data_IF_681569225462
#
_entry.id   IF_681569225462
#
_cell.length_a   1.000
_cell.length_b   1.000
_cell.length_c   1.000
_cell.angle_alpha   90.00
_cell.angle_beta   90.00
_cell.angle_gamma   90.00
#
_symmetry.space_group_name_H-M   'P 1'
#
loop_
_entity.id
_entity.type
_entity.pdbx_description
1 polymer ?
#
# COMPACT_ATOMS: atom_id res chain seq x y z
N UNK A 1 3.49 8.72 -13.96
CA UNK A 1 2.36 8.92 -12.87
C UNK A 1 2.31 10.11 -12.00
N UNK A 2 3.07 10.66 -11.54
CA UNK A 2 3.08 12.00 -10.70
C UNK A 2 1.97 13.22 -11.28
N UNK A 3 2.84 13.37 -12.87
CA UNK A 3 2.04 14.24 -13.86
C UNK A 3 0.68 14.28 -14.11
N UNK A 4 0.05 12.92 -14.09
CA UNK A 4 -0.95 12.40 -14.79
C UNK A 4 -2.16 12.47 -13.25
N UNK A 5 -1.90 11.78 -11.97
CA UNK A 5 -2.24 12.38 -10.93
C UNK A 5 -2.76 13.71 -10.80
N UNK A 6 -1.13 14.77 -10.85
CA UNK A 6 -1.71 16.40 -10.94
C UNK A 6 -2.60 17.08 -12.42
N UNK A 7 -2.78 16.11 -13.44
CA UNK A 7 -3.99 16.51 -14.32
C UNK A 7 -5.37 16.03 -13.96
N UNK A 8 -5.47 15.33 -13.38
CA UNK A 8 -6.60 14.48 -12.98
C UNK A 8 -6.99 14.77 -11.59
N UNK A 9 -6.84 15.11 -10.87
CA UNK A 9 -6.79 15.44 -9.32
C UNK A 9 -6.41 16.98 -9.27
N UNK A 10 -5.58 17.76 -9.60
CA UNK A 10 -5.25 19.01 -9.67
C UNK A 10 -5.51 19.23 -8.19
N UNK A 11 -6.33 19.99 -7.04
CA UNK A 11 -6.14 20.27 -5.87
C UNK A 11 -7.02 19.49 -5.39
N UNK A 12 -7.83 18.37 -5.16
CA UNK A 12 -8.49 17.80 -4.90
C UNK A 12 -7.97 16.66 -4.25
N UNK A 13 -8.26 16.03 -3.12
CA UNK A 13 -7.56 14.68 -1.96
C UNK A 13 -7.25 13.61 -3.42
N UNK A 14 -5.96 12.72 -2.87
CA UNK A 14 -5.54 11.65 -3.62
C UNK A 14 -5.71 10.23 -2.86
N UNK A 15 -5.99 9.30 -3.54
CA UNK A 15 -6.01 7.96 -2.80
C UNK A 15 -5.27 7.31 -4.27
N UNK A 16 -4.02 7.12 -4.27
CA UNK A 16 -3.48 5.96 -5.71
C UNK A 16 -2.93 4.94 -4.87
N UNK A 17 -3.77 3.52 -5.52
CA UNK A 17 -3.78 2.33 -4.80
C UNK A 17 -3.27 1.61 -6.13
N UNK A 18 -2.90 0.47 -5.69
CA UNK A 18 -2.83 -0.53 -6.68
C UNK A 18 -1.08 -1.89 -6.26
N UNK A 19 -0.52 -2.67 -7.28
CA UNK A 19 0.61 -3.23 -7.91
C UNK A 19 1.67 -2.24 -8.64
N UNK A 20 2.48 -1.98 -7.52
CA UNK A 20 3.20 -0.99 -7.80
C UNK A 20 4.79 -1.67 -9.11
N UNK A 21 4.71 -2.65 -8.61
CA UNK A 21 5.70 -3.83 -8.97
C UNK A 21 7.01 -3.41 -8.20
N UNK A 22 7.27 -2.57 -7.46
CA UNK A 22 8.56 -2.42 -6.69
C UNK A 22 8.16 -2.43 -5.37
N UNK A 23 9.79 -2.51 -4.96
CA UNK A 23 10.15 -2.52 -3.22
C UNK A 23 10.29 -0.99 -2.74
N UNK A 24 10.27 -1.24 -1.51
CA UNK A 24 10.55 0.88 -0.84
C UNK A 24 11.63 1.06 -1.43
N UNK A 25 12.56 0.72 -1.26
CA UNK A 25 14.18 0.75 -1.76
C UNK A 25 14.20 1.79 -2.79
N UNK A 26 13.63 1.02 -4.50
CA UNK A 26 13.60 1.40 -5.09
C UNK A 26 13.35 2.92 -5.21
N UNK A 27 14.18 3.85 -6.46
CA UNK A 27 14.08 4.89 -6.80
C UNK A 27 12.32 5.91 -6.55
N UNK A 28 11.82 4.99 -7.69
CA UNK A 28 10.34 5.11 -8.12
C UNK A 28 9.67 4.93 -6.95
N UNK A 29 9.31 3.97 -5.89
CA UNK A 29 8.66 4.19 -4.84
C UNK A 29 9.55 5.56 -4.21
N UNK A 30 10.91 5.72 -3.51
CA UNK A 30 11.15 6.90 -3.02
C UNK A 30 10.82 8.23 -3.68
N UNK A 31 10.37 8.55 -4.87
CA UNK A 31 10.43 9.92 -5.81
C UNK A 31 8.26 9.90 -5.49
N UNK A 32 7.88 9.25 -5.48
CA UNK A 32 6.25 9.08 -4.75
C UNK A 32 6.57 9.78 -3.82
N UNK A 33 6.70 8.92 -2.95
CA UNK A 33 6.96 9.17 -1.70
C UNK A 33 7.38 10.43 -0.74
N UNK A 34 8.21 11.25 -2.15
CA UNK A 34 8.45 12.66 -2.10
C UNK A 34 7.28 13.57 -2.40
N UNK A 35 5.92 13.06 -3.05
CA UNK A 35 4.72 13.76 -3.56
C UNK A 35 3.14 13.20 -2.60
N UNK A 36 3.34 12.12 -2.39
CA UNK A 36 2.18 11.36 -1.43
C UNK A 36 2.84 10.47 -0.83
N UNK A 37 2.08 10.60 0.74
CA UNK A 37 2.38 9.35 1.77
C UNK A 37 2.30 8.29 1.92
N UNK A 38 2.90 7.60 1.65
CA UNK A 38 3.02 6.04 2.39
C UNK A 38 2.09 5.38 3.28
N UNK A 39 0.68 4.97 3.09
CA UNK A 39 0.41 5.05 4.43
C UNK A 39 0.56 3.44 5.00
N UNK A 40 1.42 2.95 5.02
CA UNK A 40 2.44 2.07 5.92
C UNK A 40 3.03 2.80 6.71
N UNK A 41 3.87 3.64 6.06
CA UNK A 41 4.29 4.91 7.34
C UNK A 41 3.77 5.59 7.97
N UNK A 42 3.17 6.13 7.33
CA UNK A 42 2.22 7.48 7.95
C UNK A 42 1.31 7.04 9.17
N UNK A 43 0.64 5.41 8.97
CA UNK A 43 -0.17 5.49 10.17
C UNK A 43 0.02 5.57 11.59
N UNK A 44 -0.98 5.67 12.48
CA UNK A 44 -1.01 6.27 13.95
C UNK A 44 -1.02 4.61 14.62
N UNK A 45 -1.07 3.73 14.03
CA UNK A 45 -1.18 2.41 14.77
C UNK A 45 -0.19 1.68 13.73
N UNK A 46 0.36 0.74 14.88
CA UNK A 46 1.77 0.08 14.20
C UNK A 46 0.89 -0.72 13.01
N UNK A 47 1.28 -1.46 11.87
CA UNK A 47 0.98 -1.81 10.38
C UNK A 47 0.83 -3.22 11.30
N UNK A 48 -0.77 -3.89 10.39
CA UNK A 48 -0.61 -5.04 11.12
C UNK A 48 -0.68 -6.52 9.85
N UNK A 49 -0.29 -7.36 10.41
CA UNK A 49 -0.01 -8.48 9.26
C UNK A 49 1.98 -8.57 8.97
N UNK A 50 1.96 -9.19 8.01
CA UNK A 50 3.35 -9.50 7.65
C UNK A 50 3.71 -8.11 6.77
N UNK A 51 5.25 -7.83 6.59
CA UNK A 51 5.80 -6.86 5.86
C UNK A 51 5.57 -6.94 4.14
N UNK A 52 5.72 -7.92 3.42
CA UNK A 52 5.65 -8.47 2.36
C UNK A 52 3.77 -8.30 2.05
N UNK A 53 3.72 -8.40 0.63
CA UNK A 53 2.18 -8.06 -0.07
C UNK A 53 1.93 -9.52 -0.94
N UNK A 54 2.75 -10.14 -1.50
CA UNK A 54 3.27 -10.75 -2.68
C UNK A 54 3.93 -12.20 -2.79
N UNK A 55 3.50 -12.97 -3.33
CA UNK A 55 4.08 -14.38 -3.23
C UNK A 55 3.15 -15.00 -4.79
N UNK A 56 4.25 -15.30 -5.46
CA UNK A 56 3.90 -15.94 -6.71
C UNK A 56 3.38 -17.45 -6.56
N UNK A 57 3.51 -18.26 -5.22
CA UNK A 57 3.29 -19.35 -5.46
C UNK A 57 1.44 -19.44 -4.74
N UNK A 58 0.98 -18.53 -4.17
CA UNK A 58 -0.24 -18.66 -3.91
C UNK A 58 0.03 -19.46 -2.29
N UNK A 59 1.10 -19.53 -1.79
CA UNK A 59 1.10 -20.61 -0.55
C UNK A 59 1.45 -19.70 0.52
N UNK A 60 0.94 -20.03 2.04
CA UNK A 60 1.61 -19.47 2.88
C UNK A 60 3.12 -20.00 3.35
N UNK A 61 3.90 -18.90 4.15
CA UNK A 61 4.06 -18.38 4.17
C UNK A 61 4.25 -17.01 2.96
N UNK A 62 3.92 -15.57 3.39
CA UNK A 62 4.11 -14.65 2.33
C UNK A 62 5.53 -14.38 2.55
N UNK A 63 5.80 -13.61 0.97
CA UNK A 63 7.10 -13.31 1.11
C UNK A 63 7.42 -12.22 1.95
N UNK A 64 8.36 -11.03 1.96
CA UNK A 64 8.93 -10.05 3.19
C UNK A 64 8.99 -9.08 1.75
N UNK A 65 8.22 -8.80 0.62
CA UNK A 65 8.23 -7.70 -0.71
C UNK A 65 7.17 -7.31 -0.48
N UNK A 66 7.12 -5.97 -0.07
CA UNK A 66 5.84 -5.12 -0.30
C UNK A 66 6.05 -4.15 -1.60
N UNK A 67 5.18 -5.07 -2.50
CA UNK A 67 5.19 -4.25 -4.12
C UNK A 67 3.61 -3.82 -4.01
N UNK A 68 2.87 -3.67 -3.18
CA UNK A 68 0.77 -3.34 -3.52
C UNK A 68 1.59 -1.83 -1.90
N UNK A 69 0.52 -1.20 -2.91
CA UNK A 69 0.68 0.53 -1.69
C UNK A 69 -0.33 0.86 -1.90
N UNK A 70 -1.22 1.65 -0.65
CA UNK A 70 -1.70 2.78 -0.76
C UNK A 70 -1.29 4.21 -0.78
N UNK A 71 -0.99 5.09 -1.70
CA UNK A 71 -0.02 6.39 -1.29
C UNK A 71 -1.44 7.39 -0.72
N UNK A 72 -1.42 8.43 -0.29
CA UNK A 72 -2.35 9.93 -0.22
C UNK A 72 -1.90 11.19 0.08
N UNK A 73 -2.59 11.73 -0.38
CA UNK A 73 -2.47 13.09 -0.37
C UNK A 73 -2.55 13.88 1.11
N UNK A 74 -1.84 14.95 1.27
CA UNK A 74 -1.89 15.33 2.46
C UNK A 74 -3.06 15.00 3.91
N UNK A 75 -3.93 15.52 3.05
CA UNK A 75 -5.93 16.13 3.23
C UNK A 75 -5.74 14.36 4.42
N UNK A 76 -5.28 13.10 4.14
CA UNK A 76 -5.43 12.16 4.78
C UNK A 76 -5.03 11.80 6.02
N UNK A 77 -5.48 11.14 6.87
CA UNK A 77 -5.21 10.30 8.64
C UNK A 77 -5.50 9.14 7.90
N UNK A 78 -4.32 8.11 8.51
CA UNK A 78 -4.69 6.82 8.56
C UNK A 78 -4.40 6.64 9.65
N UNK A 79 -5.72 5.95 10.35
CA UNK A 79 -6.13 5.19 11.45
C UNK A 79 -5.56 3.86 11.30
N UNK A 80 -5.68 2.92 10.49
CA UNK A 80 -4.78 1.84 10.70
C UNK A 80 -4.55 1.31 9.43
N UNK A 81 -3.62 0.44 9.49
CA UNK A 81 -3.33 0.08 8.64
C UNK A 81 -2.89 -1.63 8.70
N UNK A 82 -3.40 -2.47 7.42
CA UNK A 82 -3.39 -3.98 7.26
C UNK A 82 -3.13 -4.90 6.25
N UNK A 83 -2.36 -5.62 6.47
CA UNK A 83 -2.37 -6.62 4.97
C UNK A 83 -2.97 -8.51 5.58
N UNK A 84 -4.12 -8.65 4.85
CA UNK A 84 -4.80 -9.25 5.17
C UNK A 84 -4.37 -11.20 4.67
N UNK A 85 -4.58 -11.77 5.89
CA UNK A 85 -3.51 -13.16 5.57
C UNK A 85 -4.47 -14.00 5.24
N UNK A 86 -6.23 -13.93 5.14
CA UNK A 86 -7.18 -14.71 4.88
C UNK A 86 -6.67 -16.19 4.05
N UNK A 87 -6.63 -16.94 4.36
CA UNK A 87 -6.34 -18.67 4.05
C UNK A 87 -6.83 -19.71 4.20
N UNK A 88 -6.99 -20.65 3.68
CA UNK A 88 -7.50 -22.10 3.84
C UNK A 88 -6.60 -22.82 4.88
N UNK A 89 -4.78 -22.40 5.13
CA UNK A 89 -4.27 -22.78 6.10
C UNK A 89 -2.98 -23.23 5.37
N UNK A 90 -2.88 -23.61 4.30
CA UNK A 90 -2.43 -23.63 3.13
C UNK A 90 -2.12 -22.77 1.47
N UNK A 91 -3.21 -22.00 1.00
CA UNK A 91 -3.24 -21.39 0.52
C UNK A 91 -4.02 -20.52 0.06
N UNK A 92 -2.99 -18.88 -0.40
CA UNK A 92 -3.78 -17.79 -0.17
C UNK A 92 -5.29 -17.52 -1.53
N UNK A 93 -6.22 -17.01 -1.57
CA UNK A 93 -7.17 -16.52 -2.48
C UNK A 93 -6.23 -16.03 -3.79
N UNK A 94 -5.32 -15.50 -3.30
CA UNK A 94 -4.72 -14.64 -4.63
C UNK A 94 -2.91 -14.43 -4.13
N UNK A 95 -2.08 -14.31 -5.14
CA UNK A 95 -0.74 -14.30 -5.10
C UNK A 95 -0.30 -12.88 -4.50
N UNK A 96 -1.13 -12.29 -4.45
CA UNK A 96 -1.30 -10.65 -3.43
C UNK A 96 -2.23 -10.68 -2.23
N UNK A 97 -1.59 -10.35 -1.19
CA UNK A 97 -2.79 -9.94 0.04
C UNK A 97 -3.63 -8.48 0.02
N UNK A 98 -4.28 -8.64 0.49
CA UNK A 98 -4.86 -7.15 0.35
C UNK A 98 -4.39 -6.36 2.10
N UNK A 99 -4.04 -5.05 0.92
CA UNK A 99 -3.68 -4.10 1.92
C UNK A 99 -4.80 -3.14 2.01
N UNK A 100 -5.08 -2.90 3.23
CA UNK A 100 -6.45 -2.04 4.23
C UNK A 100 -6.19 -1.12 4.70
N UNK A 101 -6.95 0.30 4.47
CA UNK A 101 -6.69 1.46 5.56
C UNK A 101 -7.74 1.87 5.82
N UNK A 102 -8.01 2.58 7.25
CA UNK A 102 -8.89 2.95 7.79
C UNK A 102 -8.48 4.40 7.86
N UNK A 103 -9.13 5.63 6.95
CA UNK A 103 -9.19 6.89 6.79
C UNK A 103 -9.85 7.82 7.04
N UNK A 104 -9.08 8.90 7.44
CA UNK A 104 -10.05 10.30 7.71
C UNK A 104 -9.62 11.27 6.35
N UNK A 105 -10.65 11.64 6.08
CA UNK A 105 -10.32 12.83 5.17
C UNK A 105 -10.64 14.53 6.50
N UNK A 106 -9.41 14.87 6.35
CA UNK A 106 -9.71 16.40 7.39
C UNK A 106 -10.42 17.48 7.13
#
# INVERSE_FOLDING_TARGET
MIKKIKEIAGNFPVISTGDYNSTPDTEQVKLLSEFLNDSFTITLMPPYGPKGTFNSRFKNPISDKRIDYIFLSDQFEVLKYAHLTDNDGEYYPSDHIPVVVDLILK
#
